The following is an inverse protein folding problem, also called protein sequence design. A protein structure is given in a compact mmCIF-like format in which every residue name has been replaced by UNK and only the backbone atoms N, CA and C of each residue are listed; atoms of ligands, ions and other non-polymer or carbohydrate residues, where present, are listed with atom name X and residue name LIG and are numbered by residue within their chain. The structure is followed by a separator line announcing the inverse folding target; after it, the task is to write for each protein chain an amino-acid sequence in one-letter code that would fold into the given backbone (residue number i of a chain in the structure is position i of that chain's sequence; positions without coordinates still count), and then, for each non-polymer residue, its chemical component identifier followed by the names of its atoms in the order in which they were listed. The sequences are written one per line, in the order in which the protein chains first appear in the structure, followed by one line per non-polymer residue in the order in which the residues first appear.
data_IF_544226857562
#
_entry.id   IF_544226857562
#
_cell.length_a   1.000
_cell.length_b   1.000
_cell.length_c   1.000
_cell.angle_alpha   90.00
_cell.angle_beta   90.00
_cell.angle_gamma   90.00
#
_symmetry.space_group_name_H-M   'P 1'
#
loop_
_entity.id
_entity.type
_entity.pdbx_description
1 polymer ?
#
# COMPACT_ATOMS: atom_id res chain seq x y z
N UNK A 1 7.97 24.07 -18.81
CA UNK A 1 7.97 24.01 -20.15
C UNK A 1 6.93 23.07 -20.56
N UNK A 2 6.35 23.09 -21.44
CA UNK A 2 5.36 22.25 -22.28
C UNK A 2 6.27 21.40 -23.54
N UNK A 3 5.79 20.17 -23.25
CA UNK A 3 6.85 19.42 -24.17
C UNK A 3 6.26 19.26 -25.48
N UNK A 4 7.30 19.08 -26.41
CA UNK A 4 7.11 19.13 -27.78
C UNK A 4 6.49 17.86 -28.32
N UNK A 5 5.20 18.45 -29.08
CA UNK A 5 3.95 17.11 -28.99
C UNK A 5 4.87 16.26 -29.94
N UNK A 6 4.60 15.09 -29.71
CA UNK A 6 5.05 13.81 -30.69
C UNK A 6 4.32 14.00 -32.29
N UNK A 7 5.38 13.76 -32.95
CA UNK A 7 4.74 13.63 -34.77
C UNK A 7 3.36 13.22 -34.74
N UNK A 8 3.03 11.98 -33.80
CA UNK A 8 2.15 11.04 -34.03
C UNK A 8 0.52 11.37 -33.40
N UNK A 9 1.13 12.42 -32.26
CA UNK A 9 0.11 12.52 -31.47
C UNK A 9 -0.88 13.98 -32.10
N UNK A 10 0.34 15.19 -32.92
CA UNK A 10 -0.20 16.09 -33.62
C UNK A 10 -1.34 15.37 -34.62
N UNK A 11 -0.98 14.19 -35.44
CA UNK A 11 -1.73 13.64 -36.83
C UNK A 11 -2.66 13.17 -35.80
N UNK A 12 -3.28 12.10 -34.67
CA UNK A 12 -4.19 12.03 -33.95
C UNK A 12 -5.33 13.62 -33.75
N UNK A 13 -4.42 14.56 -33.07
CA UNK A 13 -5.27 15.58 -32.43
C UNK A 13 -5.77 16.33 -34.17
N UNK A 14 -5.05 16.11 -35.11
CA UNK A 14 -5.60 17.06 -36.21
C UNK A 14 -7.01 16.10 -36.53
N UNK A 15 -6.37 15.28 -36.77
CA UNK A 15 -8.00 14.28 -37.19
C UNK A 15 -8.76 13.93 -36.15
N UNK A 16 -8.52 14.47 -34.81
CA UNK A 16 -10.16 14.68 -33.38
C UNK A 16 -10.50 16.05 -33.99
N UNK A 17 -9.65 17.14 -34.23
CA UNK A 17 -10.00 18.35 -34.41
C UNK A 17 -10.70 18.32 -35.97
N UNK A 18 -10.65 17.56 -36.83
CA UNK A 18 -11.54 17.55 -37.70
C UNK A 18 -12.81 17.00 -37.73
N UNK A 19 -13.18 16.25 -36.48
CA UNK A 19 -14.35 15.60 -36.71
C UNK A 19 -15.20 15.45 -35.28
N UNK A 20 -14.72 16.41 -34.36
CA UNK A 20 -14.95 16.10 -32.92
C UNK A 20 -14.75 17.79 -32.29
N UNK A 21 -15.27 17.74 -30.98
CA UNK A 21 -14.99 18.59 -30.16
C UNK A 21 -13.95 18.55 -29.14
N UNK A 22 -12.58 18.71 -29.28
CA UNK A 22 -11.70 19.01 -28.78
C UNK A 22 -11.71 19.29 -27.46
N UNK A 23 -12.27 19.87 -27.03
CA UNK A 23 -12.45 20.34 -25.49
C UNK A 23 -13.42 19.02 -24.62
N UNK A 24 -14.26 18.66 -25.09
CA UNK A 24 -14.56 17.38 -24.41
C UNK A 24 -13.89 16.27 -24.48
N UNK A 25 -12.85 16.27 -25.21
CA UNK A 25 -12.00 15.43 -25.25
C UNK A 25 -11.28 15.89 -24.02
N UNK A 26 -10.41 16.30 -24.42
CA UNK A 26 -9.48 17.27 -23.39
C UNK A 26 -10.18 16.66 -22.15
N UNK A 27 -10.88 17.64 -21.64
CA UNK A 27 -12.14 17.28 -20.19
C UNK A 27 -12.28 15.99 -19.64
N UNK A 28 -12.57 15.00 -20.67
CA UNK A 28 -12.06 13.23 -20.49
C UNK A 28 -10.74 12.81 -19.76
N UNK A 29 -9.91 13.67 -20.60
CA UNK A 29 -8.51 13.37 -19.87
C UNK A 29 -8.12 13.56 -18.65
N UNK A 30 -8.53 15.45 -18.69
CA UNK A 30 -8.13 16.10 -17.43
C UNK A 30 -9.07 15.61 -16.16
N UNK A 31 -10.12 14.95 -16.68
CA UNK A 31 -10.83 14.14 -15.51
C UNK A 31 -10.40 12.78 -14.61
N UNK A 32 -8.97 12.35 -15.49
CA UNK A 32 -8.36 11.49 -15.24
C UNK A 32 -7.12 11.94 -13.98
N UNK A 33 -6.98 13.21 -13.76
CA UNK A 33 -6.34 14.04 -12.69
C UNK A 33 -4.79 13.01 -12.81
N UNK A 34 -4.27 13.43 -13.72
CA UNK A 34 -2.84 12.44 -14.40
C UNK A 34 -2.55 11.44 -13.77
N UNK A 35 -3.61 10.45 -14.08
CA UNK A 35 -3.85 8.91 -13.94
C UNK A 35 -2.75 8.23 -15.52
N UNK A 36 -1.51 8.15 -15.27
CA UNK A 36 -0.94 7.56 -16.26
C UNK A 36 -0.79 6.43 -17.40
N UNK A 37 -2.03 4.94 -16.20
CA UNK A 37 -2.22 4.53 -17.11
C UNK A 37 -3.84 3.98 -16.87
N UNK A 38 -4.69 5.02 -17.48
CA UNK A 38 -5.80 4.38 -17.16
C UNK A 38 -6.45 3.32 -17.83
N UNK A 39 -7.66 2.77 -17.02
CA UNK A 39 -8.50 1.14 -17.57
C UNK A 39 -9.83 2.20 -18.62
N UNK A 40 -9.15 0.92 -19.98
CA UNK A 40 -10.52 1.85 -20.77
C UNK A 40 -11.66 1.04 -20.71
N UNK A 41 -12.82 1.35 -20.99
CA UNK A 41 -14.28 0.38 -20.92
C UNK A 41 -15.04 0.65 -21.75
N UNK A 42 -15.44 -0.28 -22.72
CA UNK A 42 -16.42 -0.40 -23.66
C UNK A 42 -17.75 -0.55 -22.99
N UNK A 43 -18.96 -0.25 -23.48
CA UNK A 43 -20.29 -0.48 -23.18
C UNK A 43 -21.16 0.54 -22.74
N UNK A 44 -22.01 0.38 -21.69
CA UNK A 44 -22.88 1.49 -21.52
C UNK A 44 -23.23 2.01 -19.88
N UNK A 45 -24.00 2.53 -19.72
CA UNK A 45 -24.93 2.83 -18.30
C UNK A 45 -26.11 3.71 -18.78
N UNK A 46 -27.18 3.05 -18.50
CA UNK A 46 -28.46 3.79 -18.14
C UNK A 46 -28.88 3.93 -16.80
N UNK A 47 -29.60 5.26 -16.83
CA UNK A 47 -30.46 5.82 -15.55
C UNK A 47 -31.68 5.66 -15.97
N UNK A 48 -32.27 4.48 -15.10
CA UNK A 48 -33.84 4.30 -14.98
C UNK A 48 -34.53 4.71 -14.22
N UNK A 49 -35.73 5.24 -14.46
CA UNK A 49 -36.56 6.13 -13.25
C UNK A 49 -37.23 5.20 -12.66
N UNK A 50 -37.13 4.15 -11.63
CA UNK A 50 -37.23 3.42 -10.67
C UNK A 50 -38.55 2.98 -10.97
N UNK A 51 -39.64 3.83 -10.76
CA UNK A 51 -41.32 4.02 -10.92
C UNK A 51 -41.96 4.01 -12.51
N UNK A 52 -41.52 4.25 -13.13
CA UNK A 52 -41.69 4.61 -14.76
C UNK A 52 -41.24 3.27 -15.51
N UNK A 53 -39.63 2.97 -15.02
CA UNK A 53 -39.05 2.13 -16.40
C UNK A 53 -38.24 3.35 -17.16
N UNK A 54 -38.88 4.22 -17.19
CA UNK A 54 -38.50 5.37 -18.36
C UNK A 54 -36.65 5.16 -18.37
N UNK A 55 -35.91 5.47 -19.47
CA UNK A 55 -34.29 6.05 -19.57
C UNK A 55 -34.43 7.35 -19.27
N UNK A 56 -33.94 7.26 -18.34
CA UNK A 56 -34.19 9.62 -17.91
C UNK A 56 -32.62 9.60 -19.02
N UNK A 57 -31.59 8.97 -18.66
CA UNK A 57 -30.22 9.35 -19.58
C UNK A 57 -29.66 7.79 -19.95
N UNK A 58 -28.71 7.93 -20.71
CA UNK A 58 -28.13 6.72 -21.30
C UNK A 58 -26.60 7.54 -21.55
N UNK A 59 -25.22 6.50 -21.43
CA UNK A 59 -24.34 6.95 -21.71
C UNK A 59 -23.80 5.79 -22.32
N UNK A 60 -23.23 5.79 -23.76
CA UNK A 60 -22.65 5.04 -24.46
C UNK A 60 -21.29 5.48 -24.62
N UNK A 61 -20.01 4.16 -24.68
CA UNK A 61 -19.15 4.04 -25.09
C UNK A 61 -18.45 5.02 -26.29
N UNK A 62 -19.26 5.02 -27.08
CA UNK A 62 -19.10 5.59 -28.63
C UNK A 62 -19.87 6.91 -28.40
N UNK A 63 -20.17 7.26 -28.06
CA UNK A 63 -20.97 9.12 -27.57
C UNK A 63 -19.87 9.38 -26.42
N UNK A 64 -18.51 8.98 -25.67
CA UNK A 64 -18.18 9.36 -25.42
C UNK A 64 -16.84 10.29 -26.06
N UNK A 65 -16.05 11.46 -25.72
CA UNK A 65 -14.97 12.19 -26.34
C UNK A 65 -13.96 10.86 -27.14
N UNK A 66 -13.57 9.95 -25.72
CA UNK A 66 -12.22 9.02 -26.30
C UNK A 66 -13.04 7.82 -27.09
N UNK A 67 -13.94 7.73 -27.01
CA UNK A 67 -14.71 6.97 -27.57
C UNK A 67 -14.65 5.30 -26.97
N UNK A 68 -14.08 5.95 -25.32
CA UNK A 68 -14.05 4.43 -24.45
C UNK A 68 -14.56 5.23 -23.61
N UNK A 69 -15.20 4.36 -22.11
CA UNK A 69 -15.18 5.51 -20.61
C UNK A 69 -13.49 4.93 -19.99
N UNK A 70 -12.70 5.88 -19.88
CA UNK A 70 -11.68 6.15 -19.47
C UNK A 70 -11.66 6.53 -17.67
N UNK A 71 -11.35 5.01 -17.14
CA UNK A 71 -11.25 5.07 -15.56
C UNK A 71 -10.07 5.33 -14.69
N UNK A 72 -9.61 6.11 -13.53
CA UNK A 72 -8.60 5.93 -12.83
C UNK A 72 -7.93 4.49 -12.88
N UNK A 73 -6.51 4.17 -13.13
CA UNK A 73 -6.07 3.03 -12.59
C UNK A 73 -6.11 2.03 -11.00
N UNK A 74 -6.20 3.41 -10.34
CA UNK A 74 -5.88 3.09 -8.61
C UNK A 74 -5.46 2.52 -8.52
N UNK A 75 -3.95 2.20 -9.30
CA UNK A 75 -2.71 1.63 -8.63
C UNK A 75 -2.35 2.19 -7.49
N UNK A 76 -1.80 1.48 -6.85
CA UNK A 76 -1.07 1.77 -5.05
C UNK A 76 0.53 2.53 -5.26
N UNK A 77 1.29 2.05 -6.44
CA UNK A 77 2.63 1.89 -6.75
C UNK A 77 3.27 3.22 -7.36
N UNK A 78 3.86 3.81 -7.02
CA UNK A 78 4.17 5.39 -7.56
C UNK A 78 4.66 4.84 -8.67
N UNK A 79 6.04 3.71 -9.06
CA UNK A 79 6.33 3.39 -9.77
C UNK A 79 5.56 2.92 -11.25
N UNK A 80 3.89 2.86 -10.87
CA UNK A 80 2.79 2.41 -12.32
C UNK A 80 2.72 3.54 -12.11
N UNK A 81 2.37 4.31 -11.44
CA UNK A 81 0.94 5.39 -11.48
C UNK A 81 1.38 6.41 -10.63
N UNK A 82 1.79 8.28 -10.49
CA UNK A 82 2.45 8.51 -9.09
C UNK A 82 1.01 8.96 -9.03
N UNK A 83 0.05 9.72 -10.03
CA UNK A 83 -0.81 10.57 -9.27
C UNK A 83 -1.77 9.23 -8.35
N UNK A 84 -2.57 7.93 -9.32
CA UNK A 84 -3.03 7.39 -8.39
C UNK A 84 -2.62 6.51 -6.87
N UNK A 85 -1.13 6.76 -6.82
CA UNK A 85 -0.47 6.61 -5.61
C UNK A 85 -0.56 7.35 -4.96
N UNK A 86 -0.43 8.83 -5.22
CA UNK A 86 -0.97 9.41 -4.39
C UNK A 86 -2.08 9.96 -3.64
N UNK A 87 -3.09 9.62 -4.11
CA UNK A 87 -4.39 9.27 -3.87
C UNK A 87 -4.51 8.35 -2.83
N UNK A 88 -3.83 7.37 -3.31
CA UNK A 88 -3.51 6.12 -2.72
C UNK A 88 -2.68 6.04 -0.96
N UNK A 89 -2.08 6.97 -0.76
CA UNK A 89 -1.09 7.86 -0.07
C UNK A 89 -2.02 8.61 1.10
N UNK A 90 -2.78 9.54 0.29
CA UNK A 90 -3.31 10.37 1.64
C UNK A 90 -4.74 9.77 2.08
N UNK A 91 -5.42 8.53 1.23
CA UNK A 91 -6.32 7.91 1.69
C UNK A 91 -5.52 6.93 2.84
N UNK A 92 -4.61 6.78 2.59
CA UNK A 92 -3.35 5.81 3.68
C UNK A 92 -3.44 6.71 5.21
N UNK A 93 -2.61 7.78 4.60
CA UNK A 93 -2.85 8.92 5.88
C UNK A 93 -4.24 9.43 6.56
N UNK A 94 -5.35 9.60 5.81
CA UNK A 94 -5.89 9.40 6.37
C UNK A 94 -7.06 8.68 7.55
N UNK A 95 -6.80 7.04 6.91
CA UNK A 95 -7.15 5.99 7.51
C UNK A 95 -6.61 5.61 9.37
N UNK A 96 -5.30 5.86 9.01
CA UNK A 96 -4.15 5.97 9.82
C UNK A 96 -4.48 7.05 11.23
N UNK A 97 -4.68 8.53 10.52
CA UNK A 97 -5.22 9.50 11.29
C UNK A 97 -6.24 9.21 12.07
N UNK A 98 -7.09 9.09 11.86
CA UNK A 98 -8.73 8.47 12.17
C UNK A 98 -8.67 7.57 13.16
N UNK A 99 -7.83 6.79 13.36
CA UNK A 99 -7.19 5.65 14.04
C UNK A 99 -7.13 6.69 15.17
N UNK A 100 -6.15 7.21 15.15
CA UNK A 100 -5.06 7.76 16.11
C UNK A 100 -5.59 9.02 16.79
N UNK A 101 -6.34 9.53 16.44
CA UNK A 101 -6.97 11.12 16.48
C UNK A 101 -8.29 11.39 16.51
N UNK A 102 -9.09 10.32 15.97
CA UNK A 102 -10.52 10.56 15.40
C UNK A 102 -10.70 11.40 13.96
N UNK A 103 -11.80 11.79 13.93
CA UNK A 103 -12.63 12.12 12.53
C UNK A 103 -13.10 10.81 11.66
N UNK A 104 -13.68 11.39 10.65
CA UNK A 104 -14.09 10.43 9.48
C UNK A 104 -15.36 9.47 10.26
N UNK A 105 -15.57 9.86 11.00
CA UNK A 105 -16.35 8.72 11.44
C UNK A 105 -16.15 7.86 12.92
N UNK A 106 -14.84 8.29 13.20
CA UNK A 106 -14.00 7.96 14.87
C UNK A 106 -13.79 9.11 15.56
N UNK A 107 -14.50 9.02 16.82
CA UNK A 107 -14.80 9.87 18.03
C UNK A 107 -12.99 10.28 18.63
N UNK A 108 -13.70 10.98 19.10
CA UNK A 108 -12.09 12.44 19.38
C UNK A 108 -11.22 11.27 20.34
N UNK A 109 -12.23 10.31 21.31
CA UNK A 109 -11.76 9.29 22.43
C UNK A 109 -10.78 8.59 22.13
N UNK A 110 -10.62 8.36 21.08
CA UNK A 110 -9.13 7.34 20.47
C UNK A 110 -8.00 7.17 20.50
N UNK A 111 -8.00 9.22 20.96
CA UNK A 111 -6.47 9.62 20.90
C UNK A 111 -6.10 9.84 22.29
N UNK A 112 -6.94 8.58 22.93
CA UNK A 112 -6.58 8.65 24.51
C UNK A 112 -6.09 6.99 24.92
N UNK A 113 -5.84 6.23 23.73
CA UNK A 113 -6.29 4.89 23.80
C UNK A 113 -4.72 4.49 23.64
N UNK A 114 -4.40 3.71 24.34
CA UNK A 114 -3.03 3.26 24.89
C UNK A 114 -2.27 2.98 23.68
N UNK A 115 -1.23 3.23 23.04
CA UNK A 115 -0.42 2.56 21.49
C UNK A 115 0.70 2.70 21.14
N UNK A 116 1.27 2.10 20.68
CA UNK A 116 2.75 1.97 20.38
C UNK A 116 3.15 1.70 18.81
N UNK A 117 4.26 2.27 18.35
CA UNK A 117 4.68 2.19 17.14
C UNK A 117 5.45 1.12 16.94
N UNK A 118 5.54 0.22 16.42
CA UNK A 118 6.59 -0.75 16.54
C UNK A 118 7.25 -1.36 14.95
N UNK A 119 8.32 -1.39 14.71
CA UNK A 119 9.08 -1.99 13.71
C UNK A 119 9.61 -3.60 13.86
N UNK A 120 9.04 -4.35 12.74
CA UNK A 120 10.08 -6.05 13.20
C UNK A 120 10.92 -5.89 11.41
N UNK A 121 11.83 -6.60 11.91
CA UNK A 121 12.36 -6.82 11.46
C UNK A 121 13.08 -8.20 10.60
N UNK A 122 13.88 -8.51 9.24
CA UNK A 122 13.86 -9.74 9.33
C UNK A 122 14.90 -10.42 9.96
N UNK A 123 15.48 -11.30 10.45
CA UNK A 123 16.51 -12.43 10.69
C UNK A 123 17.54 -11.89 9.52
N UNK A 124 19.25 -12.02 10.11
CA UNK A 124 19.82 -12.18 9.04
C UNK A 124 19.97 -13.73 8.31
N UNK A 125 20.40 -13.25 6.79
CA UNK A 125 20.36 -14.63 5.80
C UNK A 125 22.05 -14.59 5.12
N UNK A 126 22.72 -13.77 6.30
CA UNK A 126 24.02 -13.37 6.07
C UNK A 126 24.41 -11.99 5.89
N UNK A 127 25.95 -11.66 5.73
CA UNK A 127 26.34 -10.43 5.42
C UNK A 127 26.07 -9.74 4.46
N UNK A 128 25.64 -8.57 4.71
CA UNK A 128 25.25 -7.60 3.51
C UNK A 128 26.17 -6.47 3.30
N UNK A 129 25.78 -5.87 2.54
CA UNK A 129 26.65 -4.43 2.25
C UNK A 129 25.74 -3.38 2.34
N UNK A 130 26.25 -2.49 4.12
CA UNK A 130 25.67 -1.55 4.78
C UNK A 130 26.14 -0.32 5.26
N UNK A 131 25.78 1.00 5.79
CA UNK A 131 26.10 1.84 6.39
C UNK A 131 26.08 1.92 7.88
N UNK A 132 27.22 1.28 8.59
CA UNK A 132 26.92 1.57 10.45
C UNK A 132 27.20 2.91 10.52
N UNK A 133 26.97 3.30 11.47
CA UNK A 133 27.32 4.57 12.22
C UNK A 133 28.81 5.10 12.58
N UNK A 134 29.60 4.66 12.31
CA UNK A 134 30.96 4.43 12.94
C UNK A 134 31.55 4.56 11.24
N UNK A 135 30.90 4.22 10.45
CA UNK A 135 31.35 4.88 8.92
C UNK A 135 31.69 4.01 8.20
N UNK A 136 32.25 2.52 8.01
CA UNK A 136 33.15 1.69 7.12
C UNK A 136 32.29 0.07 7.51
N UNK A 137 31.82 -0.22 6.14
CA UNK A 137 31.48 -1.69 5.62
C UNK A 137 31.72 -2.24 6.18
N UNK A 138 31.50 -3.41 6.23
CA UNK A 138 32.46 -4.50 6.66
C UNK A 138 33.17 -5.65 5.01
N UNK A 139 32.36 -4.55 4.31
CA UNK A 139 33.82 -4.32 2.94
C UNK A 139 34.69 -3.85 2.45
N UNK A 140 35.53 -2.92 3.94
CA UNK A 140 36.25 -1.82 3.97
C UNK A 140 35.68 -0.31 3.47
N UNK A 141 34.92 -0.60 2.92
CA UNK A 141 34.69 0.60 2.10
C UNK A 141 33.46 1.84 2.93
N UNK A 142 33.82 2.98 2.34
CA UNK A 142 32.65 3.69 2.95
C UNK A 142 31.31 3.61 1.69
N UNK A 143 29.92 3.60 1.94
CA UNK A 143 28.96 3.20 1.23
C UNK A 143 28.41 5.06 1.15
N UNK A 144 27.69 5.57 0.12
CA UNK A 144 27.22 6.77 0.14
C UNK A 144 25.44 6.23 0.32
N UNK A 145 24.51 6.91 0.19
CA UNK A 145 23.43 6.80 0.32
C UNK A 145 22.88 5.96 -0.78
N UNK A 146 22.98 6.38 -2.03
CA UNK A 146 22.61 5.79 -3.01
C UNK A 146 23.54 4.74 -3.34
N UNK A 147 24.55 4.40 -2.93
CA UNK A 147 25.72 3.05 -3.93
C UNK A 147 24.54 2.12 -4.14
N UNK A 148 24.12 1.19 -4.90
CA UNK A 148 23.74 0.26 -5.44
C UNK A 148 24.39 -0.80 -5.15
N UNK A 149 25.56 -1.15 -4.04
CA UNK A 149 25.71 -2.29 -3.70
C UNK A 149 25.19 -2.29 -1.76
N UNK A 150 24.73 -1.06 -1.88
CA UNK A 150 24.26 -1.17 -0.78
C UNK A 150 22.54 -2.49 -0.52
N UNK A 151 22.90 -3.38 0.72
CA UNK A 151 22.04 -4.69 1.09
C UNK A 151 22.21 -5.72 0.27
N UNK A 152 22.62 -5.53 -0.57
CA UNK A 152 23.58 -6.57 -1.81
C UNK A 152 24.71 -7.73 -0.98
N UNK A 153 23.82 -9.05 -0.81
CA UNK A 153 25.35 -9.77 -0.21
C UNK A 153 26.91 -9.79 -0.48
N UNK A 154 27.96 -9.65 0.83
CA UNK A 154 28.98 -9.11 0.68
C UNK A 154 29.65 -10.70 0.06
N UNK A 155 29.17 -11.78 0.24
CA UNK A 155 29.42 -13.14 -0.85
C UNK A 155 28.03 -13.66 -0.86
N UNK A 156 27.83 -13.01 -2.71
CA UNK A 156 26.44 -14.20 -3.08
C UNK A 156 26.22 -15.63 -2.87
N UNK A 157 27.04 -15.97 -2.79
CA UNK A 157 27.52 -17.99 -3.03
C UNK A 157 26.79 -18.09 -1.70
N UNK A 158 27.71 -17.56 -0.31
CA UNK A 158 27.31 -17.71 0.82
C UNK A 158 26.59 -17.16 1.42
N UNK A 159 25.55 -16.59 0.60
CA UNK A 159 24.22 -15.45 1.23
C UNK A 159 23.12 -16.89 0.95
N UNK A 160 22.20 -16.90 2.30
CA UNK A 160 20.47 -18.02 2.23
C UNK A 160 19.82 -17.45 1.78
N UNK A 161 19.90 -17.23 0.11
CA UNK A 161 18.54 -16.84 -0.48
C UNK A 161 17.49 -17.88 -0.20
N UNK A 162 17.90 -19.17 0.14
CA UNK A 162 16.40 -19.71 -0.31
C UNK A 162 15.32 -19.83 1.70
N UNK A 163 16.63 -19.27 2.75
CA UNK A 163 15.92 -18.70 3.74
C UNK A 163 15.63 -17.28 3.77
N UNK A 164 15.59 -16.65 2.56
CA UNK A 164 15.47 -15.28 2.81
C UNK A 164 14.11 -15.72 2.06
N UNK A 165 14.14 -15.79 0.95
CA UNK A 165 12.54 -16.11 -0.01
C UNK A 165 11.68 -17.23 0.68
N UNK A 166 12.12 -18.29 1.24
CA UNK A 166 11.14 -18.96 2.29
C UNK A 166 10.83 -18.16 3.55
N UNK A 167 11.41 -16.60 3.98
CA UNK A 167 10.83 -16.12 5.02
C UNK A 167 9.78 -15.09 4.58
N UNK A 168 10.20 -14.13 3.26
CA UNK A 168 9.41 -12.97 2.72
C UNK A 168 7.92 -14.42 2.64
N UNK A 169 8.03 -15.79 2.24
CA UNK A 169 6.91 -16.37 1.90
C UNK A 169 5.50 -16.38 2.99
N UNK A 170 7.04 -16.39 4.29
CA UNK A 170 6.03 -16.87 5.67
C UNK A 170 5.59 -15.19 6.45
N UNK A 171 6.16 -14.37 6.33
CA UNK A 171 6.27 -13.46 6.63
C UNK A 171 4.66 -12.97 7.24
N UNK A 172 3.74 -13.30 6.47
CA UNK A 172 2.30 -12.86 6.65
C UNK A 172 1.54 -13.81 8.24
N UNK A 173 2.19 -15.04 7.43
CA UNK A 173 1.97 -16.21 8.67
C UNK A 173 2.36 -15.76 9.74
N UNK A 174 3.84 -15.29 10.04
CA UNK A 174 4.80 -14.64 11.46
C UNK A 174 3.73 -13.76 12.00
N UNK A 175 3.31 -12.65 11.20
CA UNK A 175 2.01 -11.88 11.71
C UNK A 175 1.52 -11.99 12.67
N UNK A 176 0.60 -13.25 12.02
CA UNK A 176 -1.10 -14.00 12.50
C UNK A 176 -0.44 -14.49 13.56
N UNK A 177 0.94 -15.73 13.76
CA UNK A 177 1.38 -15.84 15.21
C UNK A 177 1.79 -15.02 16.24
N UNK A 178 2.48 -13.71 15.46
CA UNK A 178 2.57 -12.40 16.72
C UNK A 178 1.15 -12.08 17.43
N UNK A 179 0.26 -11.85 16.38
CA UNK A 179 -0.80 -11.21 16.81
C UNK A 179 -1.77 -11.98 17.92
N UNK A 180 -1.79 -13.55 17.67
CA UNK A 180 -2.02 -14.96 18.66
C UNK A 180 -1.27 -14.55 19.67
N UNK A 181 0.23 -14.86 20.11
CA UNK A 181 0.90 -14.83 21.09
C UNK A 181 0.67 -13.14 21.74
N UNK A 182 0.28 -12.18 21.45
CA UNK A 182 0.21 -10.92 21.87
C UNK A 182 -1.30 -10.95 22.50
N UNK A 183 -1.96 -11.57 22.00
CA UNK A 183 -3.82 -11.55 22.82
C UNK A 183 -3.67 -12.78 23.70
N UNK A 184 -2.41 -13.61 23.92
CA UNK A 184 -2.52 -14.63 24.90
C UNK A 184 -1.56 -14.24 25.88
N UNK A 185 -0.70 -13.10 25.54
CA UNK A 185 0.40 -12.67 26.93
C UNK A 185 -0.43 -11.69 27.58
N UNK A 186 -1.20 -10.47 26.74
CA UNK A 186 -2.24 -9.61 27.55
C UNK A 186 -3.41 -10.45 28.02
N UNK A 187 -3.48 -11.17 27.83
CA UNK A 187 -5.11 -12.08 28.62
C UNK A 187 -4.43 -12.35 30.25
N UNK A 188 -2.98 -13.13 30.05
CA UNK A 188 -2.55 -13.37 30.81
C UNK A 188 -1.89 -12.56 31.83
N UNK A 189 -1.53 -11.62 31.80
CA UNK A 189 -1.36 -10.56 32.19
C UNK A 189 -2.26 -9.82 32.97
N UNK A 190 -3.57 -9.96 32.48
CA UNK A 190 -4.79 -9.32 32.54
C UNK A 190 -5.48 -10.48 34.08
N UNK A 191 -4.91 -11.53 34.02
CA UNK A 191 -5.80 -12.84 34.82
C UNK A 191 -6.94 -13.44 34.03
N UNK A 192 -6.98 -12.98 32.48
CA UNK A 192 -8.06 -13.85 31.93
C UNK A 192 -8.04 -14.58 31.14
N UNK A 193 -8.90 -15.38 30.83
CA UNK A 193 -8.40 -16.50 29.55
C UNK A 193 -8.55 -15.68 28.05
N UNK A 194 -8.43 -16.19 27.25
CA UNK A 194 -8.14 -16.02 25.76
C UNK A 194 -10.22 -15.78 25.55
N UNK A 195 -10.55 -16.55 26.08
CA UNK A 195 -12.11 -16.12 25.84
C UNK A 195 -12.90 -14.79 26.33
N UNK A 196 -12.60 -14.51 27.75
CA UNK A 196 -12.93 -13.68 28.37
C UNK A 196 -12.12 -12.23 27.87
N UNK A 197 -10.98 -12.18 27.21
CA UNK A 197 -10.01 -11.23 27.01
C UNK A 197 -10.94 -10.03 25.92
N UNK A 198 -11.43 -10.84 24.95
CA UNK A 198 -12.12 -10.26 23.60
C UNK A 198 -13.69 -9.81 24.12
N UNK A 199 -14.28 -9.68 25.53
CA UNK A 199 -15.23 -9.23 25.89
C UNK A 199 -14.74 -7.68 26.79
N UNK A 200 -13.62 -7.97 27.03
CA UNK A 200 -13.08 -6.54 27.83
C UNK A 200 -11.96 -5.95 27.03
N UNK A 201 -11.29 -5.98 26.13
CA UNK A 201 -10.41 -5.07 24.89
C UNK A 201 -10.31 -6.42 24.05
N UNK A 202 -10.22 -5.03 23.00
CA UNK A 202 -9.59 -5.80 21.51
C UNK A 202 -8.24 -4.85 21.33
N UNK A 203 -7.59 -5.54 20.48
CA UNK A 203 -6.45 -5.51 19.54
C UNK A 203 -6.31 -5.08 18.09
N UNK A 204 -6.36 -3.79 18.35
CA UNK A 204 -6.58 -2.94 16.92
C UNK A 204 -4.81 -2.55 16.29
N UNK A 205 -4.85 -2.82 14.77
CA UNK A 205 -3.78 -2.44 14.49
C UNK A 205 -3.73 -1.82 13.20
N UNK A 206 -2.66 -1.12 12.50
CA UNK A 206 -2.45 -0.76 11.20
C UNK A 206 -1.25 -1.01 10.74
N UNK A 207 -0.43 -1.80 10.00
CA UNK A 207 0.80 -2.44 9.71
C UNK A 207 0.55 -1.96 8.08
N UNK A 208 2.28 -2.03 7.90
CA UNK A 208 2.60 -1.56 6.59
C UNK A 208 3.82 -2.73 6.38
N UNK A 209 4.25 -3.53 5.22
CA UNK A 209 4.91 -4.19 4.99
C UNK A 209 5.66 -3.33 4.09
N UNK A 210 7.34 -3.34 4.35
CA UNK A 210 8.42 -2.55 3.28
C UNK A 210 9.66 -3.27 3.22
N UNK A 211 10.24 -3.43 2.01
CA UNK A 211 11.16 -4.19 1.81
C UNK A 211 12.95 -3.46 2.11
N UNK A 212 13.44 -4.30 2.93
CA UNK A 212 14.74 -3.54 3.24
C UNK A 212 15.31 -3.92 1.86
N UNK A 213 16.59 -2.75 1.47
CA UNK A 213 17.57 -3.09 0.55
C UNK A 213 17.81 -4.08 0.10
N UNK A 214 17.95 -5.30 1.33
CA UNK A 214 18.60 -6.76 1.41
C UNK A 214 17.32 -7.58 0.63
N UNK A 215 16.13 -6.84 0.05
CA UNK A 215 14.74 -7.57 -0.24
C UNK A 215 14.38 -8.29 0.42
N UNK A 216 14.54 -8.48 1.66
CA UNK A 216 13.44 -8.83 3.01
C UNK A 216 12.70 -7.98 3.36
N UNK A 217 11.32 -8.23 3.84
CA UNK A 217 10.28 -7.39 4.23
C UNK A 217 10.65 -7.48 5.72
N UNK A 218 10.23 -6.29 6.07
CA UNK A 218 9.91 -5.53 7.56
C UNK A 218 8.91 -4.97 7.27
N UNK A 219 8.03 -5.20 8.82
CA UNK A 219 6.34 -4.49 9.02
C UNK A 219 6.78 -3.24 10.04
N UNK A 220 6.06 -2.26 9.49
CA UNK A 220 5.80 -0.65 10.79
C UNK A 220 4.79 -1.23 10.88
N UNK A 221 3.86 -1.15 12.51
CA UNK A 221 2.98 -1.17 13.10
C UNK A 221 2.36 -0.49 13.79
N UNK A 222 1.33 0.56 13.91
CA UNK A 222 0.73 1.33 14.76
C UNK A 222 -0.19 0.01 15.53
N UNK A 223 -0.04 -0.34 16.67
CA UNK A 223 -0.84 -1.27 17.75
C UNK A 223 -1.19 -0.24 18.67
N UNK A 224 -2.88 -1.02 18.82
CA UNK A 224 -3.32 0.11 19.82
C UNK A 224 -4.82 -0.88 20.94
N UNK A 225 -4.50 -0.73 21.64
CA UNK A 225 -5.86 -1.53 23.00
C UNK A 225 -7.01 -0.15 22.79
N UNK A 226 -7.97 -1.07 22.80
CA UNK A 226 -9.41 -0.60 23.00
C UNK A 226 -10.37 -1.26 23.26
N UNK A 227 -11.14 -0.48 23.68
CA UNK A 227 -12.33 -1.87 24.22
C UNK A 227 -13.16 -2.71 23.47
N UNK A 228 -13.92 -3.59 24.03
CA UNK A 228 -14.42 -4.71 23.30
C UNK A 228 -15.08 -4.01 22.00
N UNK A 229 -15.79 -3.00 21.75
CA UNK A 229 -16.19 -2.23 20.55
C UNK A 229 -15.61 -1.85 19.49
N UNK A 230 -13.71 -1.62 20.00
CA UNK A 230 -12.61 -1.12 19.02
C UNK A 230 -12.64 0.60 19.46
N UNK A 231 -12.67 1.06 18.29
CA UNK A 231 -11.89 2.86 18.61
C UNK A 231 -13.11 3.58 18.80
N UNK A 232 -14.38 3.34 19.25
CA UNK A 232 -15.05 3.83 20.24
C UNK A 232 -15.32 3.89 21.12
N UNK A 233 -14.99 2.35 22.03
CA UNK A 233 -15.05 1.69 23.50
C UNK A 233 -13.56 2.21 23.83
N UNK A 234 -13.68 2.87 25.03
CA UNK A 234 -12.66 2.74 26.14
C UNK A 234 -12.01 1.63 26.61
N UNK A 235 -10.63 1.47 26.38
CA UNK A 235 -10.16 0.43 26.62
C UNK A 235 -10.34 0.19 28.46
N UNK A 236 -10.21 -1.35 28.92
CA UNK A 236 -10.01 -1.36 31.01
C UNK A 236 -8.78 -0.49 30.99
N UNK A 237 -8.62 0.28 32.07
CA UNK A 237 -7.74 1.44 33.47
C UNK A 237 -6.51 0.40 32.88
N UNK A 238 -6.46 -0.95 33.53
CA UNK A 238 -5.40 -1.88 33.13
C UNK A 238 -4.67 -2.29 32.04
N UNK A 239 -5.41 -1.32 31.00
CA UNK A 239 -4.79 -1.98 29.61
C UNK A 239 -3.72 -0.35 29.25
N UNK A 240 -2.27 -0.73 29.97
CA UNK A 240 -1.76 0.70 30.16
C UNK A 240 -0.93 0.58 28.34
N UNK A 241 0.16 1.39 27.98
CA UNK A 241 0.99 1.78 26.83
C UNK A 241 2.60 1.32 26.97
N UNK A 242 2.71 0.55 28.41
CA UNK A 242 3.75 0.07 28.93
C UNK A 242 3.48 -1.66 29.07
N UNK A 243 2.29 -1.92 29.61
CA UNK A 243 1.87 -3.18 29.39
C UNK A 243 2.01 -3.57 28.16
N UNK A 244 1.25 -2.72 26.69
CA UNK A 244 1.38 -2.99 25.22
C UNK A 244 2.70 -3.15 25.04
N UNK A 245 3.49 -2.39 25.44
CA UNK A 245 5.14 -2.48 24.64
C UNK A 245 5.97 -3.94 25.52
N UNK A 246 5.97 -4.27 26.59
CA UNK A 246 6.32 -5.33 27.15
C UNK A 246 6.23 -6.90 26.30
N UNK A 247 4.60 -6.35 26.20
CA UNK A 247 3.57 -7.82 25.49
C UNK A 247 3.91 -7.89 23.91
N UNK A 248 4.15 -6.63 23.27
CA UNK A 248 5.12 -6.65 22.07
C UNK A 248 6.40 -7.35 21.81
N UNK A 249 7.21 -6.73 22.90
CA UNK A 249 8.21 -7.05 23.34
C UNK A 249 8.38 -8.96 23.31
N UNK A 250 7.61 -9.34 24.53
CA UNK A 250 7.46 -10.96 24.46
C UNK A 250 6.66 -11.64 23.26
N UNK A 251 6.14 -10.77 22.83
CA UNK A 251 5.34 -11.92 21.49
C UNK A 251 5.64 -11.88 20.22
N UNK A 252 6.51 -10.80 20.40
CA UNK A 252 7.76 -10.73 18.94
C UNK A 252 8.94 -11.90 18.91
N UNK A 253 9.22 -12.30 20.25
CA UNK A 253 10.31 -13.17 20.65
C UNK A 253 9.80 -15.03 20.68
N UNK A 254 8.36 -15.00 21.29
CA UNK A 254 7.90 -15.99 20.99
C UNK A 254 7.09 -16.34 19.62
N UNK A 255 6.91 -15.36 18.89
CA UNK A 255 5.98 -15.66 17.42
C UNK A 255 7.17 -16.25 16.62
N UNK A 256 6.61 -17.79 16.27
CA UNK A 256 7.24 -18.67 15.17
C UNK A 256 6.02 -18.91 14.18
N UNK A 257 6.56 -19.07 12.93
CA UNK A 257 5.70 -19.96 11.77
C UNK A 257 6.49 -21.09 11.27
N UNK A 258 5.81 -21.92 11.37
CA UNK A 258 6.19 -23.28 10.94
C UNK A 258 6.35 -23.32 9.70
N UNK A 259 7.72 -23.72 8.97
CA UNK A 259 8.16 -23.85 7.84
C UNK A 259 8.00 -25.74 7.77
N UNK A 260 8.63 -26.22 6.70
CA UNK A 260 8.59 -27.78 6.28
C UNK A 260 10.15 -28.01 6.53
N UNK A 261 10.04 -29.63 6.38
CA UNK A 261 11.40 -29.93 6.20
C UNK A 261 11.81 -30.03 5.02
N UNK A 262 12.64 -29.38 4.21
CA UNK A 262 13.07 -29.60 2.91
C UNK A 262 15.15 -29.97 3.32
N UNK A 263 15.45 -30.83 2.33
CA UNK A 263 16.95 -31.77 2.25
C UNK A 263 17.16 -31.69 3.70
N UNK A 264 16.34 -32.47 4.55
CA UNK A 264 16.38 -33.13 5.96
C UNK A 264 17.00 -31.43 7.08
N UNK A 265 16.06 -30.22 6.60
CA UNK A 265 16.44 -29.05 6.74
C UNK A 265 15.20 -28.96 7.36
N UNK A 266 14.61 -28.43 8.75
CA UNK A 266 13.20 -28.44 9.10
C UNK A 266 13.41 -26.68 9.54
N UNK A 267 12.29 -26.02 8.38
CA UNK A 267 12.35 -24.42 8.89
C UNK A 267 11.76 -23.94 9.74
N UNK A 268 11.97 -22.81 10.44
CA UNK A 268 10.75 -22.44 11.53
C UNK A 268 11.47 -20.84 11.14
N UNK A 269 10.28 -20.33 10.81
CA UNK A 269 10.63 -18.65 10.46
C UNK A 269 10.44 -17.30 11.90
N UNK A 270 10.79 -16.98 12.83
CA UNK A 270 11.01 -15.91 13.65
C UNK A 270 11.27 -15.04 13.01
N UNK A 271 11.23 -13.57 14.00
CA UNK A 271 11.80 -11.82 13.65
C UNK A 271 13.07 -12.10 14.32
N UNK A 272 13.49 -11.03 13.42
CA UNK A 272 15.01 -10.77 13.70
C UNK A 272 15.04 -10.08 15.31
N UNK A 273 16.56 -10.31 15.50
CA UNK A 273 16.87 -9.25 16.90
C UNK A 273 16.59 -7.81 17.17
N UNK A 274 16.48 -7.01 15.50
CA UNK A 274 15.68 -5.72 15.78
C UNK A 274 14.61 -5.73 16.02
N UNK A 275 14.21 -5.26 17.18
CA UNK A 275 12.70 -4.85 17.71
C UNK A 275 12.65 -3.48 17.89
N UNK A 276 12.62 -2.58 17.21
CA UNK A 276 11.96 -1.01 17.71
C UNK A 276 10.75 -0.76 18.11
N UNK A 277 10.29 -0.34 19.45
CA UNK A 277 9.36 0.27 20.34
C UNK A 277 8.76 1.18 20.75
N UNK A 278 8.02 1.97 20.23
CA UNK A 278 7.66 3.80 20.53
C UNK A 278 6.70 3.60 20.73
N UNK A 279 6.43 3.49 21.86
CA UNK A 279 4.87 4.26 22.95
C UNK A 279 4.60 5.46 22.00
N UNK A 280 3.40 5.93 21.45
CA UNK A 280 2.77 7.09 20.90
C UNK A 280 2.15 7.94 22.37
N UNK A 281 2.53 9.12 23.12
CA UNK A 281 1.84 9.55 24.24
C UNK A 281 0.65 10.73 23.43
N UNK A 282 -0.23 11.07 24.30
CA UNK A 282 -1.21 11.75 23.77
C UNK A 282 -0.95 13.16 24.31
N UNK A 283 0.40 13.26 25.00
CA UNK A 283 0.81 14.62 24.97
C UNK A 283 1.61 15.09 23.62
N UNK A 284 1.75 14.06 22.84
CA UNK A 284 2.46 14.49 21.33
C UNK A 284 1.38 15.06 20.62
N UNK A 285 0.23 15.43 20.81
CA UNK A 285 -0.51 16.56 20.21
C UNK A 285 -0.45 17.93 20.24
N UNK A 286 0.36 18.26 20.91
CA UNK A 286 -0.14 19.72 21.40
C UNK A 286 1.56 20.30 21.74
N UNK A 287 2.25 19.62 20.78
CA UNK A 287 4.24 20.28 20.46
C UNK A 287 4.57 19.72 19.72
N UNK A 288 6.24 20.03 19.37
CA UNK A 288 6.83 19.70 18.37
C UNK A 288 7.30 18.24 18.06
N UNK A 289 7.32 17.38 19.43
CA UNK A 289 8.21 15.93 19.43
C UNK A 289 8.03 15.36 18.28
N UNK A 290 8.89 14.83 17.86
CA UNK A 290 9.35 13.76 16.98
C UNK A 290 8.84 12.60 16.43
N UNK A 291 7.63 12.28 17.60
CA UNK A 291 6.48 11.01 17.21
C UNK A 291 5.36 11.73 17.11
N UNK A 292 4.67 12.54 16.65
CA UNK A 292 3.18 13.14 16.57
C UNK A 292 2.07 12.52 15.60
N UNK A 293 1.15 11.91 16.60
CA UNK A 293 0.24 10.98 15.76
C UNK A 293 0.37 11.32 14.05
N UNK A 294 0.48 12.12 13.59
CA UNK A 294 0.41 12.78 12.43
C UNK A 294 2.04 12.83 11.42
N UNK A 295 2.96 12.33 12.45
CA UNK A 295 4.03 11.83 12.19
C UNK A 295 3.88 10.40 11.65
N UNK A 296 3.26 9.69 12.61
CA UNK A 296 3.21 8.44 12.25
C UNK A 296 2.10 7.75 11.10
N UNK A 297 1.09 8.67 11.24
CA UNK A 297 0.36 8.60 9.50
C UNK A 297 1.13 8.72 8.18
N UNK A 298 1.86 9.78 8.56
CA UNK A 298 2.49 10.40 7.16
C UNK A 298 3.65 8.97 7.02
N UNK A 299 4.66 8.71 8.14
CA UNK A 299 5.30 7.81 8.09
C UNK A 299 4.47 6.44 7.41
N UNK A 300 3.87 6.11 7.94
CA UNK A 300 2.90 4.85 7.33
C UNK A 300 2.63 4.78 5.95
N UNK A 301 1.81 5.93 5.39
CA UNK A 301 1.29 6.24 4.35
C UNK A 301 2.64 6.50 3.66
N UNK A 302 3.69 7.02 3.76
CA UNK A 302 5.07 7.31 3.16
C UNK A 302 5.17 5.25 2.21
N UNK A 303 4.98 4.56 3.12
CA UNK A 303 5.44 3.45 2.62
C UNK A 303 4.18 2.00 2.26
N UNK A 304 3.04 3.00 2.14
CA UNK A 304 1.96 2.01 1.52
C UNK A 304 1.77 2.19 0.30
N UNK A 305 2.78 3.05 -0.54
CA UNK A 305 2.61 3.18 -1.99
C UNK A 305 4.02 2.46 -2.68
N UNK A 306 5.43 2.73 -1.80
CA UNK A 306 6.40 1.72 -1.85
C UNK A 306 6.32 0.01 -2.28
N UNK A 307 6.73 -0.07 -3.42
CA UNK A 307 6.68 -1.60 -3.76
C UNK A 307 7.94 -2.49 -4.11
N UNK A 308 7.88 -3.59 -4.56
CA UNK A 308 9.16 -4.46 -4.30
C UNK A 308 10.38 -3.66 -5.30
N UNK A 309 9.85 -2.63 -6.23
CA UNK A 309 11.06 -1.83 -6.88
C UNK A 309 12.47 -1.10 -6.41
N UNK A 310 11.82 -0.75 -4.89
CA UNK A 310 12.83 -0.26 -4.55
C UNK A 310 14.10 -1.49 -3.59
N UNK A 311 13.77 -2.55 -4.02
CA UNK A 311 14.75 -4.00 -3.46
C UNK A 311 15.57 -4.30 -4.74
N UNK A 312 15.35 -3.37 -6.01
CA UNK A 312 15.97 -3.59 -7.24
C UNK A 312 15.30 -4.63 -7.99
N UNK A 313 13.89 -5.25 -7.79
CA UNK A 313 12.79 -6.07 -8.46
C UNK A 313 12.27 -5.51 -9.70
N UNK A 314 11.84 -6.03 -10.44
CA UNK A 314 10.45 -6.01 -10.89
C UNK A 314 9.14 -5.10 -10.10
N UNK A 315 8.33 -4.64 -11.03
CA UNK A 315 6.73 -4.34 -10.14
C UNK A 315 5.66 -4.93 -11.10
N UNK A 316 6.06 -5.72 -11.75
CA UNK A 316 5.13 -6.97 -12.41
C UNK A 316 5.85 -8.31 -12.41
N UNK A 317 4.85 -9.25 -12.46
CA UNK A 317 4.85 -10.48 -12.28
C UNK A 317 5.75 -11.10 -13.86
N UNK A 318 6.38 -11.85 -13.17
CA UNK A 318 7.77 -12.89 -14.42
C UNK A 318 6.97 -14.04 -14.89
N UNK A 319 6.81 -14.46 -15.93
CA UNK A 319 5.94 -15.52 -16.37
C UNK A 319 7.27 -16.77 -17.26
N UNK A 320 8.51 -15.59 -17.53
CA UNK A 320 9.57 -16.61 -17.65
C UNK A 320 10.94 -16.09 -17.44
N UNK A 321 11.90 -16.62 -16.30
CA UNK A 321 12.50 -15.81 -15.60
C UNK A 321 13.86 -15.25 -16.61
N UNK A 322 13.95 -16.24 -18.32
CA UNK A 322 14.75 -16.61 -18.99
C UNK A 322 14.63 -14.53 -19.94
N UNK A 323 13.43 -14.59 -20.42
CA UNK A 323 13.14 -13.75 -21.37
C UNK A 323 12.70 -12.35 -20.68
N UNK A 324 12.28 -12.52 -19.21
CA UNK A 324 12.13 -11.09 -18.55
C UNK A 324 12.74 -10.72 -17.67
N UNK A 325 14.37 -10.75 -17.49
CA UNK A 325 15.04 -10.38 -16.96
C UNK A 325 16.28 -10.45 -17.39
N UNK A 326 16.23 -10.44 -19.35
CA UNK A 326 17.06 -10.02 -20.01
C UNK A 326 16.97 -8.12 -20.28
N UNK A 327 18.20 -7.78 -19.95
CA UNK A 327 17.55 -6.60 -20.06
C UNK A 327 16.61 -5.61 -19.47
N UNK A 328 16.32 -6.10 -18.09
CA UNK A 328 15.11 -5.23 -17.49
C UNK A 328 15.77 -4.77 -15.88
N UNK A 329 17.36 -4.58 -15.89
CA UNK A 329 18.02 -3.55 -15.07
C UNK A 329 17.40 -4.26 -13.18
N UNK A 330 16.71 -5.21 -13.13
CA UNK A 330 16.93 -5.87 -12.12
C UNK A 330 18.39 -6.04 -12.00
N UNK A 331 18.63 -5.83 -10.30
CA UNK A 331 20.03 -5.97 -9.72
C UNK A 331 20.12 -7.73 -9.28
N UNK A 332 21.46 -8.16 -9.48
CA UNK A 332 22.15 -9.96 -9.46
C UNK A 332 21.48 -9.95 -8.22
N UNK A 333 21.30 -9.52 -6.99
CA UNK A 333 21.00 -10.11 -5.67
C UNK A 333 19.37 -10.34 -6.06
N UNK A 334 18.79 -9.31 -6.66
CA UNK A 334 17.26 -9.64 -6.53
C UNK A 334 17.26 -10.49 -7.80
N UNK A 335 17.83 -10.64 -8.92
CA UNK A 335 17.90 -11.73 -9.76
C UNK A 335 17.74 -13.22 -9.35
N UNK A 336 19.02 -13.20 -8.73
CA UNK A 336 19.27 -14.71 -7.67
C UNK A 336 18.36 -15.04 -6.30
N UNK A 337 17.69 -13.75 -5.90
CA UNK A 337 16.51 -14.21 -4.85
C UNK A 337 14.70 -14.62 -6.31
N UNK A 338 15.12 -14.29 -6.67
CA UNK A 338 13.99 -14.34 -8.14
C UNK A 338 13.82 -15.64 -8.50
N UNK A 339 15.17 -16.17 -8.98
CA UNK A 339 15.52 -17.61 -9.38
C UNK A 339 15.95 -18.48 -8.31
N UNK A 340 15.52 -18.19 -7.17
CA UNK A 340 15.17 -19.12 -5.66
C UNK A 340 13.81 -19.19 -5.38
N UNK A 341 13.14 -18.11 -5.76
CA UNK A 341 11.24 -18.36 -6.00
C UNK A 341 11.16 -19.44 -6.77
N UNK A 342 11.55 -19.47 -8.14
CA UNK A 342 11.32 -20.32 -9.55
C UNK A 342 12.00 -21.75 -9.00
N UNK A 343 13.09 -21.63 -8.76
CA UNK A 343 13.76 -23.35 -7.90
C UNK A 343 12.43 -24.02 -6.94
N UNK A 344 12.52 -23.00 -6.01
CA UNK A 344 11.58 -23.45 -4.80
C UNK A 344 10.50 -23.88 -5.19
N UNK A 345 9.65 -22.43 -5.91
CA UNK A 345 8.00 -23.01 -6.72
C UNK A 345 7.99 -24.02 -7.66
N UNK A 346 9.33 -24.98 -8.02
CA UNK A 346 9.01 -26.50 -9.01
C UNK A 346 8.82 -27.30 -7.81
N UNK A 347 8.88 -27.26 -6.55
CA UNK A 347 8.57 -28.20 -5.49
C UNK A 347 7.12 -28.18 -5.38
N UNK A 348 6.98 -29.40 -5.40
CA UNK A 348 5.48 -29.59 -4.72
C UNK A 348 5.14 -29.42 -3.71
N UNK A 349 5.98 -29.94 -2.99
CA UNK A 349 5.66 -29.34 -1.31
C UNK A 349 5.78 -27.97 -0.77
N UNK A 350 5.90 -26.84 -1.91
CA UNK A 350 5.76 -25.75 -1.66
C UNK A 350 4.99 -25.08 -2.55
N UNK A 351 4.32 -25.80 -3.33
CA UNK A 351 2.88 -25.16 -4.27
C UNK A 351 2.30 -24.15 -3.58
N UNK A 352 1.73 -24.38 -2.61
CA UNK A 352 0.41 -23.83 -1.75
C UNK A 352 1.42 -22.13 -1.15
N UNK A 353 2.68 -21.79 -1.46
CA UNK A 353 3.65 -21.00 -1.41
C UNK A 353 3.19 -19.81 -2.72
N UNK A 354 2.79 -20.72 -3.55
CA UNK A 354 2.88 -20.35 -5.24
C UNK A 354 4.41 -19.13 -5.68
N UNK A 355 4.91 -19.70 -4.90
CA UNK A 355 6.40 -18.69 -5.17
C UNK A 355 6.86 -18.36 -7.02
N UNK A 356 7.16 -18.98 -7.68
CA UNK A 356 6.92 -18.69 -9.00
C UNK A 356 5.83 -17.08 -9.11
N UNK A 357 4.65 -17.68 -8.79
CA UNK A 357 3.81 -15.36 -9.03
C UNK A 357 4.13 -14.74 -8.42
N UNK A 358 4.75 -15.03 -7.50
CA UNK A 358 5.22 -14.15 -6.46
C UNK A 358 7.11 -13.60 -6.16
N UNK A 359 7.35 -14.53 -7.54
CA UNK A 359 8.92 -14.00 -7.10
C UNK A 359 9.37 -12.79 -8.17
N UNK A 360 8.16 -11.92 -8.63
CA UNK A 360 8.72 -10.65 -8.83
C UNK A 360 8.50 -9.65 -7.04
N UNK A 361 7.94 -9.93 -6.09
CA UNK A 361 8.23 -9.88 -4.82
C UNK A 361 8.84 -10.52 -4.42
N UNK A 362 9.80 -10.74 -4.72
CA UNK A 362 10.94 -11.82 -3.76
C UNK A 362 10.55 -13.15 -2.62
N UNK A 363 9.53 -13.89 -3.19
CA UNK A 363 8.51 -14.39 -2.84
C UNK A 363 7.64 -14.12 -1.38
N UNK A 364 7.27 -12.62 -1.21
CA UNK A 364 6.27 -12.09 -0.44
C UNK A 364 4.83 -12.07 -1.20
N UNK A 365 3.98 -12.87 -0.55
CA UNK A 365 2.90 -13.09 -0.77
C UNK A 365 1.72 -12.62 -0.03
N UNK A 366 2.08 -11.45 0.98
CA UNK A 366 1.15 -10.63 1.94
C UNK A 366 0.54 -9.34 1.46
N UNK A 367 -0.47 -8.68 1.75
CA UNK A 367 -1.00 -7.46 1.32
C UNK A 367 0.64 -6.20 2.20
N UNK A 368 0.72 -5.16 1.12
CA UNK A 368 1.39 -4.47 1.92
C UNK A 368 1.15 -3.30 2.67
N UNK A 369 -0.12 -3.44 2.92
CA UNK A 369 -0.70 -2.35 3.94
C UNK A 369 -1.95 -2.90 4.64
N UNK A 370 -2.10 -3.29 5.35
CA UNK A 370 -3.55 -3.88 5.83
C UNK A 370 -3.65 -3.18 7.41
N UNK A 371 -5.17 -3.19 8.03
CA UNK A 371 -5.27 -2.63 9.50
C UNK A 371 -6.52 -4.14 9.80
N UNK A 372 -6.70 -3.81 11.39
CA UNK A 372 -7.45 -4.57 11.89
C UNK A 372 -9.43 -4.02 11.75
N UNK A 373 -9.85 -4.98 11.66
CA UNK A 373 -11.65 -4.54 11.26
C UNK A 373 -12.05 -3.03 11.89
N UNK A 374 -11.82 -3.02 13.14
CA UNK A 374 -12.28 -1.79 14.01
C UNK A 374 -10.72 -0.93 14.61
N UNK A 375 -10.05 -1.10 13.16
CA UNK A 375 -9.11 0.06 13.54
C UNK A 375 -9.29 1.64 13.39
N UNK A 376 -9.83 1.99 12.86
CA UNK A 376 -10.47 3.03 12.14
C UNK A 376 -11.70 2.85 10.98
N UNK A 377 -11.78 4.30 10.07
CA UNK A 377 -12.69 3.97 8.93
C UNK A 377 -11.94 2.85 7.63
N UNK A 378 -12.28 2.85 6.48
CA UNK A 378 -12.01 2.19 5.23
C UNK A 378 -11.52 2.65 4.31
N UNK A 379 -10.81 2.77 3.41
CA UNK A 379 -10.64 2.73 1.77
C UNK A 379 -11.36 2.74 1.32
N UNK A 380 -12.59 2.17 1.48
CA UNK A 380 -13.44 2.23 0.70
C UNK A 380 -14.62 2.97 0.63
N UNK A 381 -15.02 3.44 2.14
CA UNK A 381 -15.65 4.70 3.00
C UNK A 381 -14.78 5.73 2.53
N UNK A 382 -14.01 5.90 2.33
CA UNK A 382 -12.86 7.08 2.22
C UNK A 382 -13.07 7.46 0.76
N UNK A 383 -13.37 6.66 -0.22
CA UNK A 383 -13.92 6.56 -1.90
C UNK A 383 -14.87 6.78 -1.95
N UNK A 384 -16.01 6.48 -1.36
CA UNK A 384 -17.18 6.61 -1.29
C UNK A 384 -17.68 8.01 -1.44
N UNK A 385 -16.99 8.89 -0.13
CA UNK A 385 -17.14 10.00 0.27
C UNK A 385 -16.47 10.88 -0.86
N UNK A 386 -15.25 10.61 -1.56
CA UNK A 386 -15.13 11.11 -2.05
C UNK A 386 -16.13 11.06 -3.50
N UNK A 387 -16.57 10.00 -3.78
CA UNK A 387 -17.83 9.76 -5.18
C UNK A 387 -19.06 10.81 -5.27
N UNK A 388 -19.34 10.97 -3.66
CA UNK A 388 -20.43 11.78 -3.57
C UNK A 388 -20.34 12.88 -3.50
N UNK A 389 -18.86 13.61 -2.71
CA UNK A 389 -18.94 14.67 -3.28
C UNK A 389 -18.63 15.21 -4.81
N UNK A 390 -18.06 14.04 -5.66
CA UNK A 390 -18.42 14.45 -6.94
C UNK A 390 -19.73 14.61 -7.70
N UNK A 391 -19.82 13.99 -7.00
CA UNK A 391 -21.34 13.80 -7.82
C UNK A 391 -22.68 14.65 -7.57
N UNK A 392 -22.07 15.48 -6.07
CA UNK A 392 -23.37 16.73 -5.50
C UNK A 392 -22.72 18.02 -6.66
N UNK A 393 -21.25 17.88 -6.59
CA UNK A 393 -20.41 18.77 -7.29
C UNK A 393 -20.92 18.96 -8.76
N UNK A 394 -21.29 17.63 -9.34
CA UNK A 394 -21.58 17.66 -11.07
C UNK A 394 -23.03 17.74 -10.92
N UNK A 395 -23.74 17.69 -9.96
CA UNK A 395 -25.38 18.01 -10.40
C UNK A 395 -25.59 19.43 -9.83
N UNK A 396 -24.92 20.28 -8.78
CA UNK A 396 -25.03 21.36 -8.60
C UNK A 396 -24.37 22.20 -10.18
N UNK A 397 -23.29 21.83 -10.83
CA UNK A 397 -22.83 22.52 -12.64
C UNK A 397 -23.87 21.96 -13.23
N UNK A 398 -24.36 20.74 -13.32
CA UNK A 398 -25.75 20.94 -14.47
C UNK A 398 -26.96 21.22 -14.35
N UNK A 399 -27.41 21.62 -12.81
CA UNK A 399 -28.26 22.58 -12.70
C UNK A 399 -27.84 24.08 -13.38
N UNK A 400 -26.88 24.51 -13.00
CA UNK A 400 -26.31 25.85 -13.02
C UNK A 400 -26.35 25.87 -14.40
N UNK A 401 -26.23 25.39 -15.49
CA UNK A 401 -26.43 25.55 -17.00
C UNK A 401 -27.54 24.78 -17.40
N UNK A 402 -28.73 24.70 -16.57
CA UNK A 402 -30.29 24.87 -16.78
C UNK A 402 -30.36 22.84 -17.20
N UNK A 403 -29.78 22.50 -17.00
CA UNK A 403 -29.61 20.76 -17.22
C UNK A 403 -29.71 19.66 -15.92
N UNK A 404 -30.71 20.35 -15.05
CA UNK A 404 -30.55 19.68 -13.76
C UNK A 404 -30.64 17.71 -13.53
N UNK A 405 -29.33 17.05 -13.06
CA UNK A 405 -29.87 15.65 -13.09
C UNK A 405 -31.02 15.16 -12.31
N UNK A 406 -31.64 14.31 -12.84
CA UNK A 406 -32.56 13.12 -12.13
C UNK A 406 -32.23 13.17 -10.75
N UNK A 407 -32.91 13.12 -9.94
CA UNK A 407 -33.08 12.60 -8.38
C UNK A 407 -32.48 11.24 -8.22
N UNK A 408 -31.09 11.06 -7.04
CA UNK A 408 -30.39 9.51 -7.18
C UNK A 408 -31.56 8.63 -6.43
N UNK A 409 -32.16 8.77 -5.43
CA UNK A 409 -33.50 8.33 -4.98
C UNK A 409 -34.09 7.56 -5.80
N UNK A 410 -34.74 8.42 -6.74
CA UNK A 410 -35.81 8.11 -7.61
C UNK A 410 -35.11 7.44 -9.07
N UNK A 411 -33.99 6.29 -8.77
CA UNK A 411 -32.98 6.28 -10.43
C UNK A 411 -32.28 4.74 -10.39
N UNK A 412 -32.87 3.64 -10.69
CA UNK A 412 -31.76 2.82 -11.16
C UNK A 412 -30.81 2.73 -12.19
N UNK A 413 -29.72 2.77 -11.49
CA UNK A 413 -28.46 2.80 -12.06
C UNK A 413 -28.17 1.16 -12.66
N UNK A 414 -28.47 1.46 -13.82
CA UNK A 414 -28.04 -0.39 -14.85
C UNK A 414 -26.74 0.01 -15.64
N UNK A 415 -25.49 -1.06 -15.44
CA UNK A 415 -23.90 -0.48 -16.02
C UNK A 415 -23.54 -1.89 -16.22
N UNK A 416 -23.26 -1.63 -17.64
CA UNK A 416 -22.69 -2.90 -18.15
C UNK A 416 -20.95 -2.54 -19.08
N UNK A 417 -19.74 -2.74 -18.37
CA UNK A 417 -18.87 -2.22 -18.79
C UNK A 417 -17.81 -3.29 -18.92
N UNK A 418 -16.85 -3.39 -20.56
CA UNK A 418 -15.90 -4.83 -20.35
C UNK A 418 -15.10 -4.14 -20.36
N UNK A 419 -13.66 -4.78 -20.33
CA UNK A 419 -12.60 -4.76 -20.49
C UNK A 419 -11.74 -4.03 -21.52
N UNK A 420 -11.73 -3.03 -22.03
CA UNK A 420 -11.03 -2.22 -23.11
C UNK A 420 -9.75 -2.60 -23.20
N UNK A 421 -9.20 -2.15 -22.54
CA UNK A 421 -7.68 -1.77 -22.46
C UNK A 421 -6.99 -1.46 -21.37
N UNK A 422 -5.56 -1.19 -21.59
CA UNK A 422 -5.19 -0.09 -20.27
C UNK A 422 -3.94 1.18 -20.76
N UNK A 423 -4.37 2.23 -20.48
CA UNK A 423 -3.23 3.31 -21.07
C UNK A 423 -3.88 4.39 -21.77
N UNK A 424 -2.90 5.54 -21.90
CA UNK A 424 -3.10 6.65 -23.13
C UNK A 424 -2.58 6.58 -24.03
N UNK A 425 -3.02 6.77 -25.18
CA UNK A 425 -2.60 7.14 -26.63
C UNK A 425 -1.51 8.04 -26.50
N UNK A 426 -1.01 8.20 -27.86
CA UNK A 426 0.29 9.31 -27.53
C UNK A 426 -0.14 10.76 -27.63
N UNK A 427 -1.33 10.90 -28.28
CA UNK A 427 -2.36 12.29 -27.94
C UNK A 427 -2.57 12.67 -26.71
N UNK A 428 -3.39 11.59 -26.43
CA UNK A 428 -4.05 11.59 -24.74
C UNK A 428 -2.79 12.24 -23.54
N UNK A 429 -1.71 11.16 -23.67
CA UNK A 429 -0.68 11.31 -23.16
C UNK A 429 0.09 12.90 -23.34
N UNK A 430 -0.04 13.32 -24.20
CA UNK A 430 0.44 14.79 -24.75
C UNK A 430 -0.93 16.10 -23.71
N UNK A 431 -1.93 15.51 -23.84
CA UNK A 431 -2.94 16.31 -23.45
C UNK A 431 -2.91 15.88 -21.82
N UNK A 432 -3.05 14.75 -21.14
CA UNK A 432 -2.50 14.70 -19.60
C UNK A 432 -1.15 15.49 -19.33
N UNK A 433 -0.02 15.86 -19.97
CA UNK A 433 1.16 16.33 -19.49
C UNK A 433 1.10 18.07 -19.50
N UNK A 434 0.30 18.27 -20.45
CA UNK A 434 -0.43 19.79 -20.99
C UNK A 434 -1.23 20.70 -19.97
N UNK A 435 -1.67 19.72 -19.07
CA UNK A 435 -2.59 20.40 -18.17
C UNK A 435 -2.33 20.38 -16.75
N UNK A 436 -1.21 19.83 -16.66
CA UNK A 436 -0.30 19.89 -14.86
C UNK A 436 -0.13 20.98 -14.68
N UNK A 437 -1.15 21.62 -13.36
CA UNK A 437 0.05 22.44 -13.23
C UNK A 437 1.17 22.28 -12.21
N UNK A 438 1.66 23.28 -12.01
CA UNK A 438 3.39 23.14 -11.56
C UNK A 438 2.75 23.04 -9.71
N UNK A 439 2.69 21.41 -9.07
CA UNK A 439 2.57 21.52 -7.73
C UNK A 439 3.87 21.04 -7.36
N UNK A 440 4.65 21.73 -7.04
CA UNK A 440 5.57 21.72 -6.04
C UNK A 440 5.15 21.97 -4.33
N UNK A 441 4.61 21.32 -4.29
CA UNK A 441 3.87 20.87 -2.83
C UNK A 441 5.08 19.64 -2.41
N UNK A 442 6.18 19.97 -1.84
CA UNK A 442 6.69 18.69 -0.73
C UNK A 442 6.21 19.25 0.41
N UNK A 443 5.00 19.06 0.70
CA UNK A 443 4.53 18.09 2.19
C UNK A 443 4.57 16.80 2.57
N UNK A 444 6.18 16.72 2.25
CA UNK A 444 6.64 15.06 2.81
C UNK A 444 7.57 14.96 3.59
N UNK A 445 8.56 16.18 3.60
CA UNK A 445 9.94 15.71 3.93
C UNK A 445 9.76 16.05 5.17
N UNK A 446 9.20 15.31 6.13
CA UNK A 446 9.69 15.38 7.31
C UNK A 446 10.65 13.76 7.34
N UNK A 447 11.50 13.96 7.44
CA UNK A 447 12.75 13.26 7.85
C UNK A 447 12.99 12.51 9.47
N UNK A 448 12.09 11.53 9.19
CA UNK A 448 12.07 10.38 10.31
C UNK A 448 12.65 9.23 10.51
N UNK A 449 14.28 9.35 10.21
CA UNK A 449 15.19 8.14 10.48
C UNK A 449 14.40 7.24 11.47
N UNK A 450 13.87 6.31 11.17
CA UNK A 450 13.92 5.08 11.79
C UNK A 450 15.44 4.67 11.61
N UNK A 451 16.48 4.14 12.52
CA UNK A 451 17.67 3.79 12.14
C UNK A 451 17.26 2.66 11.21
N UNK A 452 17.69 3.03 9.88
CA UNK A 452 18.16 2.05 8.68
C UNK A 452 19.39 1.16 9.11
N UNK A 453 18.99 0.57 10.37
CA UNK A 453 20.40 -0.73 10.69
C UNK A 453 20.18 -2.11 10.19
N UNK A 454 20.55 -1.87 9.06
CA UNK A 454 21.28 -3.39 7.87
C UNK A 454 20.24 -4.43 8.11
#
# INVERSE_FOLDING_TARGET
MTPAAPTAALRQLAALARHGDLSAYAHQIQRLGGCERPIRMEGQRLDVHAATGEIVREITDRELPAGQLLIRCNNRRATRCASCAEVYRKDTFHLVTAGLSGGKGIGPAVAQHPRVFATFTAPSFGPVHNRPGDGRCRCGRRHPDDDPALGTPLDPDRYDYRAAVLWNAHAGTLWGRFTTYLRQHLASRAGLSRSALRHCLKLSYAKVAEYQRRGAVHFHAVIRLDGPDGAEDTPPAWATSELLTDAIRWAAREAEAPGLVLDGHAYAFRFGDQLDVRPIRSADFAGTSELSSRAVAAYIAKYATKGAGTAGTLDRPIRNPITDLIGSGVTDHARRMILTCWHLGALSELEDLRLRKWAHMLGFRGHFSTKSRAYSVTLGALRQERAEHNETLTRERAAAVGHPLPDPDTVLVLSHWRFAGTGLTASESWLAASGRPDTTDTEGDSVWTADETN
#
